data_IF_215471785680
#
_entry.id   IF_215471785680
#
_cell.length_a   1.000
_cell.length_b   1.000
_cell.length_c   1.000
_cell.angle_alpha   90.00
_cell.angle_beta   90.00
_cell.angle_gamma   90.00
#
_symmetry.space_group_name_H-M   'P 1'
#
loop_
_entity.id
_entity.type
_entity.pdbx_description
1 polymer ?
#
# COMPACT_ATOMS: atom_id res chain seq x y z
N UNK A 1 51.57 -10.52 31.95
CA UNK A 1 50.89 -12.10 32.15
C UNK A 1 49.96 -12.08 33.01
N UNK A 2 49.27 -12.56 32.82
CA UNK A 2 48.61 -12.93 31.40
C UNK A 2 47.04 -13.20 32.03
N UNK A 3 46.23 -12.72 30.51
CA UNK A 3 44.34 -12.78 30.62
C UNK A 3 44.62 -14.46 30.79
N UNK A 4 43.29 -14.49 31.63
CA UNK A 4 42.71 -15.72 31.52
C UNK A 4 41.30 -15.92 32.05
N UNK A 5 40.15 -14.80 31.40
CA UNK A 5 38.89 -14.49 31.36
C UNK A 5 38.32 -15.62 30.29
N UNK A 6 37.64 -17.00 31.24
CA UNK A 6 37.36 -17.75 30.22
C UNK A 6 35.82 -17.25 29.96
N UNK A 7 36.06 -17.53 28.27
CA UNK A 7 34.59 -17.02 27.47
C UNK A 7 33.37 -18.26 27.63
N UNK A 8 32.49 -17.80 28.16
CA UNK A 8 31.33 -18.78 28.46
C UNK A 8 30.97 -19.11 26.59
N UNK A 9 30.61 -20.41 26.60
CA UNK A 9 30.30 -20.76 25.22
C UNK A 9 28.77 -19.99 24.68
N UNK A 10 28.87 -20.12 23.43
CA UNK A 10 28.48 -18.86 22.77
C UNK A 10 26.69 -19.63 22.06
N UNK A 11 25.44 -19.37 23.07
CA UNK A 11 24.53 -19.50 22.59
C UNK A 11 23.89 -19.86 21.49
N UNK A 12 23.27 -20.58 20.70
CA UNK A 12 22.83 -20.59 19.56
C UNK A 12 22.07 -19.23 19.23
N UNK A 13 22.30 -18.48 18.07
CA UNK A 13 22.07 -17.82 17.75
C UNK A 13 20.87 -17.70 16.60
N UNK A 14 19.91 -18.03 17.05
CA UNK A 14 18.68 -18.36 16.09
C UNK A 14 18.70 -16.54 15.17
N UNK A 15 18.89 -17.18 13.73
CA UNK A 15 18.77 -16.57 12.73
C UNK A 15 17.18 -16.25 12.73
N UNK A 16 16.80 -14.70 12.30
CA UNK A 16 15.24 -14.37 11.97
C UNK A 16 15.29 -14.68 10.42
N UNK A 17 14.50 -15.16 10.20
CA UNK A 17 14.02 -15.91 8.38
C UNK A 17 12.89 -14.21 8.02
N UNK A 18 14.18 -13.70 7.24
CA UNK A 18 13.29 -12.31 6.63
C UNK A 18 14.06 -11.35 5.27
N UNK A 19 15.29 -11.90 5.17
CA UNK A 19 15.79 -11.63 3.40
C UNK A 19 15.98 -12.34 2.35
N UNK A 20 15.30 -11.92 1.49
CA UNK A 20 15.21 -11.75 -0.16
C UNK A 20 16.23 -11.04 -0.73
N UNK A 21 16.06 -11.66 -1.58
CA UNK A 21 17.22 -10.08 -2.56
C UNK A 21 16.40 -8.85 -2.83
N UNK A 22 15.25 -8.81 -2.42
CA UNK A 22 14.43 -7.08 -2.44
C UNK A 22 14.42 -6.83 -1.27
N UNK A 23 15.21 -7.54 -0.09
CA UNK A 23 15.30 -6.62 1.49
C UNK A 23 16.52 -7.88 2.40
N UNK A 24 17.80 -6.66 2.14
CA UNK A 24 19.07 -6.98 2.70
C UNK A 24 18.71 -6.98 4.44
N UNK A 25 18.77 -8.09 4.83
CA UNK A 25 18.66 -7.96 6.53
C UNK A 25 19.68 -7.67 7.61
N UNK A 26 20.15 -6.41 7.31
CA UNK A 26 21.08 -6.04 8.27
C UNK A 26 21.30 -5.93 9.84
N UNK A 27 20.13 -6.20 10.13
CA UNK A 27 19.75 -6.96 11.87
C UNK A 27 20.71 -8.46 12.06
N UNK A 28 20.81 -9.24 10.67
CA UNK A 28 21.72 -10.51 11.13
C UNK A 28 23.42 -10.27 11.13
N UNK A 29 24.13 -9.02 11.03
CA UNK A 29 25.10 -9.11 10.73
C UNK A 29 25.82 -8.29 11.76
N UNK A 30 24.79 -7.66 13.21
CA UNK A 30 25.25 -7.05 14.02
C UNK A 30 24.78 -7.62 15.67
N UNK A 31 24.48 -9.13 14.89
CA UNK A 31 24.04 -10.23 15.81
C UNK A 31 25.01 -10.49 16.85
N UNK A 32 26.67 -9.83 16.64
CA UNK A 32 27.34 -10.16 17.42
C UNK A 32 27.99 -9.33 18.58
N UNK A 33 27.18 -7.78 18.46
CA UNK A 33 27.26 -6.53 19.35
C UNK A 33 26.87 -7.14 20.97
N UNK A 34 26.92 -7.39 21.93
CA UNK A 34 26.13 -7.17 23.10
C UNK A 34 25.16 -5.82 23.46
N UNK A 35 25.58 -4.96 23.24
CA UNK A 35 24.86 -3.20 23.31
C UNK A 35 23.87 -3.05 22.54
N UNK A 36 22.38 -2.72 22.61
CA UNK A 36 21.76 -2.95 21.64
C UNK A 36 21.93 -1.19 21.01
N UNK A 37 22.23 0.08 22.16
CA UNK A 37 22.66 1.22 21.71
C UNK A 37 23.28 1.42 20.67
N UNK A 38 24.18 0.50 20.55
CA UNK A 38 25.85 0.72 19.79
C UNK A 38 25.05 0.29 18.66
N UNK A 39 24.60 -1.57 18.43
CA UNK A 39 23.91 -1.76 17.59
C UNK A 39 23.01 -0.82 16.82
N UNK A 40 22.65 -0.04 17.29
CA UNK A 40 21.26 0.55 16.52
C UNK A 40 22.26 1.93 15.91
N UNK A 41 23.21 2.21 16.48
CA UNK A 41 24.47 3.58 15.98
C UNK A 41 25.03 3.24 14.71
N UNK A 42 25.49 1.72 14.72
CA UNK A 42 25.86 1.19 13.95
C UNK A 42 24.93 0.79 12.66
N UNK A 43 24.18 0.53 13.14
CA UNK A 43 22.93 0.04 12.04
C UNK A 43 22.26 1.39 11.50
N UNK A 44 22.38 1.83 12.04
CA UNK A 44 22.23 3.82 11.45
C UNK A 44 23.08 4.23 10.33
N UNK A 45 24.69 4.25 10.88
CA UNK A 45 25.18 4.51 10.12
C UNK A 45 25.44 4.04 9.27
N UNK A 46 25.58 2.42 8.70
CA UNK A 46 26.03 1.26 7.67
C UNK A 46 24.53 1.67 6.58
N UNK A 47 23.24 1.97 7.03
CA UNK A 47 22.13 2.83 6.63
C UNK A 47 22.68 3.91 5.94
N UNK A 48 22.91 4.61 6.38
CA UNK A 48 23.63 6.06 5.67
C UNK A 48 24.89 6.09 4.83
N UNK A 49 25.79 5.43 5.18
CA UNK A 49 26.60 4.62 3.94
C UNK A 49 26.28 4.07 2.82
N UNK A 50 24.87 3.25 2.82
CA UNK A 50 24.35 2.72 1.51
C UNK A 50 24.49 3.54 0.50
N UNK A 51 25.26 3.15 -0.66
CA UNK A 51 25.25 3.52 -1.99
C UNK A 51 24.00 3.66 -2.19
N UNK A 52 23.82 4.85 -2.97
CA UNK A 52 22.58 5.15 -4.24
C UNK A 52 22.13 4.03 -5.10
N UNK A 53 22.02 2.75 -5.15
CA UNK A 53 22.07 1.70 -5.97
C UNK A 53 20.97 1.66 -7.01
N UNK A 54 20.97 0.98 -7.93
CA UNK A 54 19.51 0.55 -8.45
C UNK A 54 17.99 0.33 -8.17
N UNK A 55 18.42 -0.37 -6.25
CA UNK A 55 17.48 -0.47 -6.19
C UNK A 55 16.53 0.17 -5.67
N UNK A 56 16.54 1.78 -4.99
CA UNK A 56 16.60 2.65 -4.27
C UNK A 56 15.92 3.44 -5.51
N UNK A 57 16.48 3.05 -6.72
CA UNK A 57 15.64 3.92 -8.15
C UNK A 57 14.58 3.27 -8.52
N UNK A 58 14.30 1.61 -8.11
CA UNK A 58 13.64 0.95 -8.51
C UNK A 58 12.27 1.35 -7.51
N UNK A 59 12.76 1.48 -6.12
CA UNK A 59 11.38 1.61 -4.99
C UNK A 59 11.10 2.75 -5.15
N UNK A 60 11.53 4.16 -5.31
CA UNK A 60 11.03 4.86 -5.51
C UNK A 60 9.71 5.19 -7.04
N UNK A 61 10.57 4.57 -8.14
CA UNK A 61 9.61 3.99 -9.61
C UNK A 61 8.31 3.53 -8.86
N UNK A 62 8.31 2.23 -8.51
CA UNK A 62 7.68 1.43 -7.62
C UNK A 62 6.89 2.27 -7.04
N UNK A 63 7.08 3.16 -5.94
CA UNK A 63 6.44 3.95 -4.91
C UNK A 63 5.53 5.19 -5.65
N UNK A 64 6.68 5.87 -6.73
CA UNK A 64 5.66 6.75 -7.66
C UNK A 64 4.47 6.82 -8.14
N UNK A 65 4.52 5.16 -8.84
CA UNK A 65 3.84 4.67 -9.96
C UNK A 65 2.00 4.50 -8.70
N UNK A 66 2.58 3.91 -7.61
CA UNK A 66 1.62 3.77 -6.55
C UNK A 66 0.74 5.25 -6.32
N UNK A 67 1.39 5.99 -5.84
CA UNK A 67 0.99 7.54 -5.60
C UNK A 67 0.12 7.93 -6.74
N UNK A 68 0.87 7.89 -8.41
CA UNK A 68 0.06 8.26 -9.41
C UNK A 68 -0.57 7.46 -9.91
N UNK A 69 -0.98 6.27 -9.47
CA UNK A 69 -2.24 5.65 -9.86
C UNK A 69 -3.30 6.26 -8.67
N UNK A 70 -3.46 6.54 -7.50
CA UNK A 70 -3.87 6.88 -6.47
C UNK A 70 -4.47 8.06 -7.38
N UNK A 71 -3.65 8.93 -7.62
CA UNK A 71 -3.97 10.33 -8.48
C UNK A 71 -5.04 10.13 -9.48
N UNK A 72 -4.50 9.09 -10.26
CA UNK A 72 -5.56 9.12 -11.66
C UNK A 72 -6.95 8.61 -11.51
N UNK A 73 -6.97 7.81 -10.52
CA UNK A 73 -8.58 7.55 -9.99
C UNK A 73 -9.05 8.21 -9.74
N UNK A 74 -8.74 8.96 -8.92
CA UNK A 74 -9.57 10.33 -8.26
C UNK A 74 -9.57 11.24 -9.84
N UNK A 75 -9.15 11.16 -10.71
CA UNK A 75 -9.55 12.02 -12.10
C UNK A 75 -10.43 11.27 -12.98
N UNK A 76 -10.34 9.60 -12.95
CA UNK A 76 -10.72 9.27 -13.50
C UNK A 76 -12.59 8.85 -13.18
N UNK A 77 -12.49 9.49 -11.76
CA UNK A 77 -13.69 9.33 -10.97
C UNK A 77 -14.70 10.36 -11.55
N UNK A 78 -14.33 11.84 -11.78
CA UNK A 78 -14.72 12.68 -12.47
C UNK A 78 -15.23 12.76 -14.42
N UNK A 79 -14.59 11.61 -14.92
CA UNK A 79 -14.19 11.13 -16.50
C UNK A 79 -15.84 9.80 -16.36
N UNK A 80 -15.37 9.18 -15.19
CA UNK A 80 -16.67 7.92 -15.02
C UNK A 80 -18.23 8.82 -15.67
N UNK A 81 -18.59 9.79 -14.39
CA UNK A 81 -19.58 10.08 -14.23
C UNK A 81 -19.97 10.96 -15.39
N UNK A 82 -19.16 11.38 -16.09
CA UNK A 82 -19.66 12.46 -17.36
C UNK A 82 -19.86 11.05 -18.29
N UNK A 83 -19.16 9.93 -18.28
CA UNK A 83 -19.40 9.05 -19.59
C UNK A 83 -21.02 8.57 -18.86
N UNK A 84 -20.87 7.62 -17.95
CA UNK A 84 -22.30 7.68 -17.24
C UNK A 84 -23.34 8.87 -17.82
N UNK A 85 -23.48 9.98 -17.29
CA UNK A 85 -24.48 11.06 -17.67
C UNK A 85 -24.59 10.55 -19.31
N UNK A 86 -24.02 10.73 -20.33
CA UNK A 86 -24.32 10.25 -21.77
C UNK A 86 -25.23 8.80 -21.85
N UNK A 87 -24.49 8.13 -21.00
CA UNK A 87 -25.01 6.83 -21.62
C UNK A 87 -26.59 6.39 -21.22
N UNK A 88 -26.59 6.73 -19.66
CA UNK A 88 -27.38 6.24 -18.54
C UNK A 88 -28.69 7.26 -18.85
N UNK A 89 -27.76 8.81 -19.07
CA UNK A 89 -29.04 10.02 -19.29
C UNK A 89 -28.57 10.41 -20.36
N UNK A 90 -29.37 9.93 -21.77
CA UNK A 90 -29.19 10.65 -23.08
C UNK A 90 -29.90 11.44 -23.14
N UNK A 91 -31.20 12.18 -22.55
CA UNK A 91 -31.95 13.26 -23.01
C UNK A 91 -31.15 14.57 -22.08
N UNK A 92 -30.60 14.51 -21.29
CA UNK A 92 -29.80 15.44 -20.51
C UNK A 92 -28.19 15.62 -20.49
N UNK A 93 -27.92 14.68 -21.08
CA UNK A 93 -26.71 14.22 -21.20
C UNK A 93 -25.25 14.55 -19.85
N UNK A 94 -25.70 14.43 -18.80
CA UNK A 94 -25.72 14.54 -17.64
C UNK A 94 -26.18 13.42 -16.56
N UNK A 95 -25.16 13.24 -15.81
CA UNK A 95 -25.75 12.40 -14.38
C UNK A 95 -26.53 13.27 -13.32
N UNK A 96 -27.66 12.89 -12.56
CA UNK A 96 -27.86 13.40 -11.61
C UNK A 96 -27.04 14.01 -10.17
N UNK A 97 -26.76 14.95 -9.97
CA UNK A 97 -25.99 16.08 -8.97
C UNK A 97 -26.19 14.84 -7.93
N UNK A 98 -27.57 14.30 -7.68
CA UNK A 98 -27.12 13.48 -6.04
C UNK A 98 -26.24 12.20 -6.75
N UNK A 99 -26.55 11.56 -7.79
CA UNK A 99 -26.30 10.50 -8.37
C UNK A 99 -24.33 10.64 -8.51
N UNK A 100 -24.06 11.77 -9.02
CA UNK A 100 -22.46 12.45 -9.25
C UNK A 100 -21.84 12.20 -7.60
N UNK A 101 -22.84 12.92 -6.81
CA UNK A 101 -21.83 13.37 -5.54
C UNK A 101 -21.75 11.57 -4.79
N UNK A 102 -22.55 11.31 -4.61
CA UNK A 102 -23.29 9.86 -4.27
C UNK A 102 -21.60 9.02 -4.88
N UNK A 103 -21.59 9.07 -6.05
CA UNK A 103 -20.16 8.15 -6.35
C UNK A 103 -18.87 8.72 -6.05
N UNK A 104 -18.58 9.98 -5.49
CA UNK A 104 -17.45 10.83 -5.27
C UNK A 104 -17.60 10.87 -4.07
N UNK A 105 -18.75 10.44 -2.98
CA UNK A 105 -18.74 10.63 -1.49
C UNK A 105 -17.82 9.05 -1.59
N UNK A 106 -18.66 8.21 -1.91
CA UNK A 106 -18.40 6.81 -1.99
C UNK A 106 -16.85 6.52 -1.87
N UNK A 107 -16.15 6.87 -2.78
CA UNK A 107 -14.64 7.05 -3.20
C UNK A 107 -13.75 7.50 -2.06
N UNK A 108 -14.51 8.34 -1.67
CA UNK A 108 -13.83 8.86 -0.32
C UNK A 108 -14.01 8.85 1.16
N UNK A 109 -15.20 8.18 0.73
CA UNK A 109 -15.68 7.09 1.84
C UNK A 109 -15.12 5.82 2.39
N UNK A 110 -14.83 5.13 1.20
CA UNK A 110 -13.96 4.17 0.83
C UNK A 110 -12.73 4.47 1.43
N UNK A 111 -11.97 5.63 0.93
CA UNK A 111 -10.48 5.88 1.54
C UNK A 111 -10.03 6.06 2.70
N UNK A 112 -11.41 6.56 3.57
CA UNK A 112 -10.94 6.84 5.12
C UNK A 112 -11.38 5.53 5.86
N UNK A 113 -12.21 4.09 5.54
CA UNK A 113 -12.15 3.18 5.88
C UNK A 113 -10.86 2.19 5.80
N UNK A 114 -10.34 2.72 4.46
CA UNK A 114 -9.07 2.13 3.95
C UNK A 114 -8.52 2.08 4.46
N UNK A 115 -7.80 3.86 4.54
CA UNK A 115 -6.77 4.12 5.61
C UNK A 115 -6.89 3.54 6.87
N UNK A 116 -8.25 3.66 7.88
CA UNK A 116 -8.21 2.69 9.28
C UNK A 116 -7.87 0.99 9.38
N UNK A 117 -8.86 0.74 8.22
CA UNK A 117 -8.79 -1.05 8.18
C UNK A 117 -7.12 -1.21 7.90
N UNK A 118 -6.73 -0.88 6.87
CA UNK A 118 -5.49 -1.34 6.26
C UNK A 118 -4.39 -0.69 7.37
N UNK A 119 -4.63 0.45 8.05
CA UNK A 119 -3.40 0.26 9.20
C UNK A 119 -3.45 0.00 10.47
N UNK A 120 -4.78 -0.95 10.73
CA UNK A 120 -4.72 -2.04 11.76
C UNK A 120 -4.34 -3.83 11.18
N UNK A 121 -4.88 -3.38 10.19
CA UNK A 121 -4.73 -4.84 9.05
C UNK A 121 -2.76 -4.85 8.91
N UNK A 122 -1.83 -3.98 9.00
CA UNK A 122 -0.74 -3.82 8.36
C UNK A 122 0.02 -4.42 9.80
N UNK A 123 -0.34 -4.03 10.77
CA UNK A 123 -0.11 -4.53 12.14
C UNK A 123 -0.33 -5.81 12.40
N UNK A 124 -0.98 -6.77 11.99
CA UNK A 124 -1.57 -8.02 11.91
C UNK A 124 -1.13 -8.66 11.16
N UNK A 125 -1.28 -8.75 9.87
CA UNK A 125 -0.61 -9.47 8.63
C UNK A 125 0.90 -9.06 8.38
N UNK A 126 1.83 -8.24 8.67
CA UNK A 126 2.85 -8.00 8.13
C UNK A 126 3.31 -7.11 7.42
N UNK A 127 4.13 -6.23 7.18
CA UNK A 127 4.12 -5.25 6.09
C UNK A 127 4.72 -5.41 5.07
N UNK A 128 5.20 -6.38 4.33
CA UNK A 128 6.02 -7.13 3.28
C UNK A 128 4.76 -7.52 2.71
N UNK A 129 3.91 -8.12 3.60
CA UNK A 129 2.06 -8.44 2.95
C UNK A 129 1.43 -7.56 2.73
N UNK A 130 1.12 -6.48 2.76
CA UNK A 130 0.01 -5.33 3.08
C UNK A 130 0.52 -4.79 1.45
N UNK A 131 1.34 -4.19 1.11
CA UNK A 131 1.92 -3.77 -0.40
C UNK A 131 0.96 -4.78 -1.02
N UNK A 132 1.34 -6.21 -1.51
CA UNK A 132 0.58 -6.92 -2.24
C UNK A 132 -1.02 -7.02 -2.40
N UNK A 133 -1.69 -6.71 -1.12
CA UNK A 133 -2.98 -6.89 -0.80
C UNK A 133 -3.86 -5.83 -1.35
N UNK A 134 -3.46 -4.65 -0.91
CA UNK A 134 -3.77 -3.43 -1.92
C UNK A 134 -3.68 -3.56 -3.08
N UNK A 135 -2.82 -3.51 -3.87
CA UNK A 135 -2.48 -3.74 -5.34
C UNK A 135 -3.46 -4.95 -5.99
N UNK A 136 -4.04 -5.87 -4.99
CA UNK A 136 -4.85 -7.07 -5.53
C UNK A 136 -6.22 -6.53 -5.11
N UNK A 137 -6.69 -5.57 -4.08
CA UNK A 137 -7.76 -5.01 -3.78
C UNK A 137 -8.13 -4.10 -5.14
N UNK A 138 -7.18 -2.86 -5.35
CA UNK A 138 -7.45 -2.20 -6.46
C UNK A 138 -7.43 -3.09 -7.98
N UNK A 139 -7.27 -3.75 -8.49
CA UNK A 139 -6.84 -4.43 -9.66
C UNK A 139 -8.26 -5.22 -9.63
N UNK A 140 -8.33 -5.53 -8.61
CA UNK A 140 -10.22 -6.28 -8.55
C UNK A 140 -11.12 -5.45 -8.74
N UNK A 141 -11.08 -4.46 -8.06
CA UNK A 141 -12.17 -3.52 -8.07
C UNK A 141 -11.91 -2.79 -9.37
N UNK A 142 -11.04 -2.64 -9.78
CA UNK A 142 -10.76 -1.81 -11.70
C UNK A 142 -11.70 -2.91 -12.61
N UNK A 143 -11.24 -3.78 -12.29
CA UNK A 143 -11.77 -5.19 -13.38
C UNK A 143 -12.95 -5.44 -12.99
N UNK A 144 -13.96 -5.35 -11.98
CA UNK A 144 -15.16 -5.36 -11.76
C UNK A 144 -16.10 -4.67 -12.05
N UNK A 145 -15.31 -3.16 -11.48
CA UNK A 145 -16.11 -1.88 -12.17
C UNK A 145 -16.03 -1.85 -13.66
N UNK A 146 -14.82 -2.30 -14.46
CA UNK A 146 -15.12 -2.51 -15.81
C UNK A 146 -16.03 -3.58 -16.76
N UNK A 147 -16.55 -4.70 -15.98
CA UNK A 147 -16.86 -5.71 -16.54
C UNK A 147 -18.61 -5.55 -15.96
N UNK A 148 -18.93 -4.34 -15.11
CA UNK A 148 -19.73 -4.24 -14.94
C UNK A 148 -21.25 -3.23 -15.74
N UNK A 149 -22.18 -4.04 -16.23
CA UNK A 149 -23.12 -3.41 -17.32
C UNK A 149 -24.23 -3.44 -16.43
N UNK A 150 -25.19 -2.43 -16.65
CA UNK A 150 -26.72 -2.36 -16.52
C UNK A 150 -27.69 -3.30 -17.03
N UNK A 151 -27.89 -3.63 -15.96
CA UNK A 151 -29.40 -5.00 -16.21
C UNK A 151 -30.64 -4.93 -15.58
N UNK A 152 -32.08 -5.23 -16.44
CA UNK A 152 -32.88 -4.83 -16.01
C UNK A 152 -33.24 -5.13 -14.25
N UNK A 153 -32.50 -6.00 -13.61
CA UNK A 153 -32.48 -6.03 -12.47
C UNK A 153 -31.90 -5.29 -11.29
N UNK A 154 -30.38 -4.44 -11.71
CA UNK A 154 -29.15 -3.96 -11.35
C UNK A 154 -29.42 -2.70 -11.37
N UNK A 155 -29.58 -1.79 -10.72
CA UNK A 155 -28.68 -0.32 -10.77
C UNK A 155 -27.43 -0.14 -10.96
N UNK A 156 -27.12 0.44 -12.35
CA UNK A 156 -25.54 0.53 -12.88
C UNK A 156 -25.35 1.59 -11.45
N UNK A 157 -25.57 2.49 -11.37
CA UNK A 157 -25.04 3.35 -10.08
C UNK A 157 -25.07 2.93 -8.61
N UNK A 158 -25.83 1.98 -8.56
CA UNK A 158 -25.79 1.46 -7.12
C UNK A 158 -24.32 0.45 -7.08
N UNK A 159 -24.21 -0.34 -8.42
CA UNK A 159 -23.20 -1.43 -8.63
C UNK A 159 -21.58 -0.17 -8.81
N UNK A 160 -21.87 0.66 -9.21
CA UNK A 160 -20.27 1.74 -9.85
C UNK A 160 -20.09 2.15 -8.21
N UNK A 161 -21.34 2.63 -7.26
CA UNK A 161 -20.83 3.08 -5.65
C UNK A 161 -20.37 1.98 -5.31
N UNK A 162 -20.72 1.12 -5.25
CA UNK A 162 -19.98 -0.31 -4.40
C UNK A 162 -18.37 -0.66 -4.90
N UNK A 163 -18.31 -0.68 -6.32
CA UNK A 163 -16.83 -0.97 -6.65
C UNK A 163 -16.15 0.45 -6.23
N UNK A 164 -16.77 1.60 -6.43
CA UNK A 164 -15.90 2.35 -5.69
C UNK A 164 -15.96 2.54 -4.50
N UNK A 165 -16.31 2.16 -3.64
CA UNK A 165 -15.72 2.02 -2.19
C UNK A 165 -14.74 0.51 -1.81
N UNK A 166 -14.96 0.04 -2.55
CA UNK A 166 -13.74 -1.24 -2.80
C UNK A 166 -12.51 -0.53 -3.03
N UNK A 167 -12.65 0.05 -4.22
CA UNK A 167 -11.40 0.95 -4.86
C UNK A 167 -10.84 1.87 -4.21
N UNK A 168 -11.84 2.48 -3.62
CA UNK A 168 -11.60 4.00 -2.13
C UNK A 168 -10.43 3.00 -0.84
N UNK A 169 -11.40 1.65 -0.50
CA UNK A 169 -10.50 0.96 0.70
C UNK A 169 -8.61 0.45 -0.02
N UNK A 170 -8.85 0.53 -1.16
CA UNK A 170 -7.67 0.09 -1.99
C UNK A 170 -6.62 1.12 -1.90
N UNK A 171 -6.97 2.08 -2.28
CA UNK A 171 -6.16 3.53 -2.19
C UNK A 171 -5.87 4.22 -0.94
N UNK A 172 -6.74 3.82 -0.05
CA UNK A 172 -6.46 4.10 1.55
C UNK A 172 -5.34 3.68 2.13
N UNK A 173 -5.35 2.00 1.54
CA UNK A 173 -3.73 1.51 1.87
C UNK A 173 -2.65 1.67 1.70
N UNK A 174 -2.50 3.23 0.59
CA UNK A 174 -1.03 3.59 0.23
C UNK A 174 -0.91 4.02 1.07
N UNK A 175 -1.42 4.72 1.65
CA UNK A 175 -0.82 6.21 2.87
C UNK A 175 -0.18 4.88 4.10
N UNK A 176 -0.64 4.09 4.91
CA UNK A 176 0.17 3.12 5.38
C UNK A 176 1.69 2.57 5.29
N UNK A 177 1.33 2.53 3.96
CA UNK A 177 2.42 1.60 2.83
C UNK A 177 3.34 2.67 2.83
N UNK A 178 3.29 3.61 2.18
CA UNK A 178 4.12 4.64 2.03
C UNK A 178 5.09 5.08 3.19
N UNK A 179 4.51 5.12 4.15
CA UNK A 179 5.09 5.52 5.70
C UNK A 179 6.43 4.28 6.00
N UNK A 180 6.01 2.98 5.58
CA UNK A 180 6.60 2.22 5.87
C UNK A 180 7.75 1.70 4.70
N UNK A 181 7.74 2.02 3.61
CA UNK A 181 8.77 2.03 2.42
C UNK A 181 9.65 2.76 2.72
N UNK A 182 9.34 4.07 3.19
CA UNK A 182 10.20 5.30 3.73
C UNK A 182 10.81 4.80 4.41
N UNK A 183 10.76 4.00 5.89
CA UNK A 183 10.78 3.57 7.05
C UNK A 183 12.04 2.44 7.10
N UNK A 184 11.79 1.47 5.79
CA UNK A 184 12.80 0.66 5.71
C UNK A 184 13.85 0.81 4.71
#
# INVERSE_FOLDING_TARGET
MSESNTARPAGATSKTSGGNSAYHNFNNDFLHVADLNERRRLALAEVDKAPFGWYHVRACVVAGVGFFTDSYDIFTASLLTLMLGIVYYPGVGKMPTNSDNAIKLATSAGTVVGQLGFGFLADVVGRKKMYGLELIVIIFATIGQALTSGSPSCDIIGLIIFWRVIMGIGIGGDYPLSSIITSE
#
